data_IF_609531579374
#
_entry.id   IF_609531579374
#
_cell.length_a   1.000
_cell.length_b   1.000
_cell.length_c   1.000
_cell.angle_alpha   90.00
_cell.angle_beta   90.00
_cell.angle_gamma   90.00
#
_symmetry.space_group_name_H-M   'P 1'
#
loop_
_entity.id
_entity.type
_entity.pdbx_description
1 polymer ?
#
# COMPACT_ATOMS: atom_id res chain seq x y z
N UNK A 1 18.19 -41.76 -7.02
CA UNK A 1 17.80 -40.43 -6.10
C UNK A 1 18.36 -39.37 -5.84
N UNK A 2 19.61 -39.24 -6.30
CA UNK A 2 20.02 -37.84 -6.17
C UNK A 2 19.67 -37.29 -6.67
N UNK A 3 19.42 -37.22 -8.29
CA UNK A 3 18.96 -36.41 -9.38
C UNK A 3 17.43 -35.35 -8.81
N UNK A 4 16.61 -36.45 -8.32
CA UNK A 4 15.41 -36.11 -7.82
C UNK A 4 15.32 -34.72 -6.22
N UNK A 5 16.48 -34.90 -5.31
CA UNK A 5 17.12 -34.21 -4.48
C UNK A 5 17.63 -32.88 -5.09
N UNK A 6 18.63 -32.95 -6.03
CA UNK A 6 18.73 -32.08 -6.59
C UNK A 6 17.77 -31.26 -7.01
N UNK A 7 16.76 -31.94 -7.80
CA UNK A 7 15.62 -30.98 -8.54
C UNK A 7 14.94 -29.90 -7.62
N UNK A 8 14.59 -31.02 -6.61
CA UNK A 8 13.76 -30.31 -5.23
C UNK A 8 14.53 -29.33 -4.66
N UNK A 9 15.91 -28.95 -4.28
CA UNK A 9 16.78 -28.06 -3.99
C UNK A 9 16.60 -27.42 -4.95
N UNK A 10 17.05 -27.40 -6.23
CA UNK A 10 16.76 -25.99 -6.72
C UNK A 10 15.33 -24.78 -7.07
N UNK A 11 14.27 -26.31 -6.92
CA UNK A 11 12.97 -25.87 -6.87
C UNK A 11 12.65 -24.38 -5.67
N UNK A 12 12.86 -25.25 -4.67
CA UNK A 12 13.23 -24.91 -3.14
C UNK A 12 13.96 -23.54 -3.12
N UNK A 13 15.24 -23.01 -3.92
CA UNK A 13 15.57 -21.78 -4.06
C UNK A 13 14.81 -20.85 -4.96
N UNK A 14 14.69 -21.48 -5.81
CA UNK A 14 13.61 -20.64 -7.16
C UNK A 14 12.34 -19.88 -6.17
N UNK A 15 11.56 -20.97 -5.35
CA UNK A 15 10.63 -20.46 -4.89
C UNK A 15 10.82 -19.39 -3.71
N UNK A 16 12.01 -19.57 -3.19
CA UNK A 16 12.51 -18.04 -2.07
C UNK A 16 12.29 -17.10 -2.42
N UNK A 17 13.00 -16.58 -4.12
CA UNK A 17 13.12 -15.39 -4.73
C UNK A 17 11.80 -15.05 -4.94
N UNK A 18 11.14 -15.47 -5.15
CA UNK A 18 9.51 -14.82 -5.43
C UNK A 18 9.12 -14.01 -4.29
N UNK A 19 9.45 -14.06 -3.32
CA UNK A 19 8.58 -13.11 -1.77
C UNK A 19 9.42 -11.42 -1.87
N UNK A 20 9.93 -11.29 -3.09
CA UNK A 20 10.38 -9.89 -3.27
C UNK A 20 9.58 -8.51 -4.06
N UNK A 21 8.56 -8.56 -3.55
CA UNK A 21 7.81 -7.48 -4.21
C UNK A 21 6.99 -6.90 -3.15
N UNK A 22 6.53 -5.83 -3.07
CA UNK A 22 5.55 -4.98 -2.69
C UNK A 22 6.18 -3.79 -1.64
N UNK A 23 6.68 -2.83 -1.64
CA UNK A 23 7.09 -1.78 -1.11
C UNK A 23 6.53 -0.20 -2.06
N UNK A 24 5.41 -0.12 -2.40
CA UNK A 24 5.01 1.29 -3.42
C UNK A 24 5.59 2.33 -2.58
N UNK A 25 6.02 3.30 -2.92
CA UNK A 25 6.48 4.63 -1.95
C UNK A 25 5.25 5.25 -2.58
N UNK A 26 4.54 6.58 -1.96
CA UNK A 26 3.71 7.36 -1.77
C UNK A 26 3.90 8.63 -1.14
N UNK A 27 3.67 9.61 -1.73
CA UNK A 27 3.84 11.17 -1.67
C UNK A 27 2.37 11.59 -0.35
N UNK A 28 2.40 11.77 0.49
CA UNK A 28 1.68 12.08 1.81
C UNK A 28 1.81 13.65 2.06
N UNK A 29 1.14 14.72 1.92
CA UNK A 29 1.69 15.90 1.91
C UNK A 29 1.12 16.43 3.50
N UNK A 30 1.75 17.14 4.12
CA UNK A 30 2.28 17.75 5.49
C UNK A 30 0.35 17.73 6.12
N UNK A 31 -0.33 18.61 4.95
CA UNK A 31 -1.84 19.48 5.54
C UNK A 31 -2.63 18.14 4.85
N UNK A 32 -2.53 17.28 3.94
CA UNK A 32 -3.27 16.30 3.45
C UNK A 32 -4.47 15.53 4.17
N UNK A 33 -5.02 15.37 3.84
CA UNK A 33 -5.73 13.94 4.32
C UNK A 33 -5.62 12.97 2.99
N UNK A 34 -4.87 12.90 1.97
CA UNK A 34 -4.13 12.50 1.12
C UNK A 34 -3.04 12.18 0.61
N UNK A 35 -3.43 10.51 0.01
CA UNK A 35 -1.48 10.33 -0.51
C UNK A 35 -1.56 10.27 -2.16
N UNK A 36 -0.75 10.32 -2.26
CA UNK A 36 -0.49 11.22 -4.15
C UNK A 36 0.78 10.08 -4.83
N UNK A 37 0.58 9.50 -5.95
CA UNK A 37 1.72 9.68 -6.92
C UNK A 37 3.40 10.70 -6.81
N UNK A 38 4.17 10.34 -7.04
CA UNK A 38 5.37 11.38 -7.31
C UNK A 38 5.07 12.18 -7.95
N UNK A 39 4.72 11.44 -9.28
CA UNK A 39 4.08 12.29 -10.89
C UNK A 39 2.72 13.15 -10.33
N UNK A 40 2.36 13.54 -9.40
CA UNK A 40 0.72 13.90 -9.61
C UNK A 40 0.93 16.03 -9.92
N UNK A 41 0.05 15.91 -10.31
CA UNK A 41 -0.29 17.18 -10.88
C UNK A 41 -0.58 18.09 -9.83
N UNK A 42 -1.47 17.87 -9.23
CA UNK A 42 -2.47 18.08 -8.38
C UNK A 42 -1.50 18.93 -7.06
N UNK A 43 -0.63 17.87 -6.58
CA UNK A 43 0.18 18.91 -5.66
C UNK A 43 1.16 20.10 -5.66
N UNK A 44 0.84 21.01 -5.39
CA UNK A 44 1.61 22.28 -5.85
C UNK A 44 2.89 22.29 -4.47
N UNK A 45 3.19 21.59 -3.64
CA UNK A 45 4.50 21.77 -3.14
C UNK A 45 5.17 20.28 -2.83
N UNK A 46 5.52 19.91 -4.02
CA UNK A 46 6.26 18.56 -4.07
C UNK A 46 7.11 18.46 -3.01
N UNK A 47 8.08 19.67 -2.73
CA UNK A 47 8.83 19.59 -2.29
C UNK A 47 8.49 19.29 -0.20
N UNK A 48 7.98 19.79 -0.16
CA UNK A 48 7.36 19.55 1.43
C UNK A 48 5.99 18.44 1.25
N UNK A 49 6.26 17.98 0.29
CA UNK A 49 5.55 15.67 1.00
C UNK A 49 6.42 15.32 1.48
N UNK A 50 6.21 14.44 2.15
CA UNK A 50 6.75 13.03 3.23
C UNK A 50 6.68 12.24 1.54
N UNK A 51 7.55 11.10 1.58
CA UNK A 51 7.63 10.01 1.26
C UNK A 51 7.18 8.93 2.17
N UNK A 52 6.54 7.83 1.72
CA UNK A 52 5.90 6.84 3.03
C UNK A 52 5.65 5.84 1.81
N UNK A 53 5.65 4.75 3.17
CA UNK A 53 5.13 3.41 1.99
C UNK A 53 3.62 3.53 1.80
N UNK A 54 2.78 2.90 1.16
CA UNK A 54 1.47 2.84 0.69
C UNK A 54 0.55 2.31 1.64
N UNK A 55 0.94 1.20 2.35
CA UNK A 55 0.78 0.67 2.97
C UNK A 55 0.41 1.31 4.78
N UNK A 56 1.74 1.92 4.98
CA UNK A 56 1.61 3.01 6.09
C UNK A 56 0.67 4.28 5.87
N UNK A 57 0.99 4.42 4.84
CA UNK A 57 -0.60 5.74 4.50
C UNK A 57 -1.64 5.37 4.92
N UNK A 58 -1.80 3.63 4.38
CA UNK A 58 -3.63 3.12 4.24
C UNK A 58 -3.75 3.35 6.21
N UNK A 59 -2.67 2.74 6.48
CA UNK A 59 -2.60 2.50 8.05
C UNK A 59 -3.09 3.72 8.89
N UNK A 60 -2.48 4.95 8.42
CA UNK A 60 -2.71 6.45 9.07
C UNK A 60 -4.25 7.00 8.38
N UNK A 61 -4.64 6.18 8.06
CA UNK A 61 -5.72 6.58 7.58
C UNK A 61 -6.22 7.79 6.51
N UNK A 62 -5.03 7.78 5.43
CA UNK A 62 -4.66 9.03 4.56
C UNK A 62 -5.69 8.09 3.39
N UNK A 63 -6.81 9.44 2.65
CA UNK A 63 -7.48 8.63 1.53
C UNK A 63 -6.69 8.60 -0.23
N UNK A 64 -7.00 8.05 -1.10
CA UNK A 64 -6.18 7.53 -2.28
C UNK A 64 -6.53 9.13 -3.24
N UNK A 65 -5.58 9.76 -3.94
CA UNK A 65 -5.86 10.56 -4.60
C UNK A 65 -6.91 10.44 -5.62
N UNK A 66 -7.93 10.90 -5.81
CA UNK A 66 -8.49 10.60 -7.25
C UNK A 66 -8.11 10.85 -8.43
N UNK A 67 -7.22 11.35 -8.73
CA UNK A 67 -6.46 11.50 -10.49
C UNK A 67 -4.86 10.68 -10.32
N UNK A 68 -4.20 10.18 -8.79
CA UNK A 68 -3.80 8.76 -8.75
C UNK A 68 -3.83 7.99 -8.81
N UNK A 69 -4.79 7.39 -7.82
CA UNK A 69 -5.24 6.48 -7.64
C UNK A 69 -6.38 5.83 -7.24
N UNK A 70 -6.79 5.47 -8.69
CA UNK A 70 -8.46 5.40 -8.37
C UNK A 70 -8.94 4.01 -8.62
N UNK A 71 -7.99 3.27 -8.65
CA UNK A 71 -8.23 1.75 -8.06
C UNK A 71 -8.58 1.35 -6.84
N UNK A 72 -7.79 2.53 -6.48
CA UNK A 72 -8.10 2.13 -4.85
C UNK A 72 -9.01 2.77 -3.79
N UNK A 73 -9.80 3.69 -4.62
CA UNK A 73 -11.09 4.02 -4.16
C UNK A 73 -12.15 3.25 -4.66
N UNK A 74 -12.39 1.95 -5.58
CA UNK A 74 -12.85 1.30 -5.57
C UNK A 74 -12.83 0.40 -4.62
N UNK A 75 -11.39 0.13 -4.56
CA UNK A 75 -11.51 -0.85 -3.28
C UNK A 75 -11.46 -0.03 -1.78
N UNK A 76 -11.56 0.49 -1.29
CA UNK A 76 -11.82 0.84 0.08
C UNK A 76 -13.37 0.89 0.38
N UNK A 77 -14.21 0.45 -0.19
CA UNK A 77 -15.37 0.26 -0.36
C UNK A 77 -16.26 -1.40 0.73
N UNK A 78 -15.33 -1.84 0.93
CA UNK A 78 -15.63 -3.11 1.65
C UNK A 78 -14.89 -3.45 3.24
N UNK A 79 -14.46 -2.54 4.10
CA UNK A 79 -14.45 -2.51 5.06
C UNK A 79 -14.54 -1.17 6.03
N UNK A 80 -15.00 -1.29 6.68
CA UNK A 80 -15.22 -0.97 8.11
C UNK A 80 -16.94 0.25 8.18
N UNK A 81 -17.92 -0.80 7.62
CA UNK A 81 -19.18 0.04 8.44
C UNK A 81 -19.30 -1.37 9.43
N UNK A 82 -18.82 -1.59 10.60
CA UNK A 82 -18.99 -1.93 11.60
C UNK A 82 -18.40 -1.38 13.05
N UNK A 83 -18.52 -1.13 14.25
CA UNK A 83 -18.45 -0.57 15.57
C UNK A 83 -18.08 0.91 15.39
N UNK A 84 -18.51 1.92 15.21
CA UNK A 84 -19.50 2.74 16.37
C UNK A 84 -20.82 2.92 17.26
N UNK A 85 -21.13 2.46 17.69
CA UNK A 85 -22.49 2.86 19.08
C UNK A 85 -22.45 2.04 20.14
N UNK A 86 -22.25 2.57 20.87
CA UNK A 86 -22.36 3.22 22.52
C UNK A 86 -22.92 1.58 23.27
N UNK A 87 -22.09 1.47 24.40
CA UNK A 87 -23.21 1.49 26.12
C UNK A 87 -22.67 2.36 27.03
N UNK A 88 -24.08 3.22 27.00
CA UNK A 88 -23.96 3.74 28.32
C UNK A 88 -24.82 3.20 29.14
N UNK A 89 -25.02 3.18 30.85
CA UNK A 89 -25.57 3.63 31.91
C UNK A 89 -25.30 2.19 32.18
#
# INVERSE_FOLDING_TARGET
MVKRIAMIGLVGVLLMATTYVMAEEVLATQKGVKYHKETCRLIKNKDNATKMEKSEAVHAGLEPCRKCYKEDLAAALPATSSAAVTESK
#
